data_IF_870888374033
#
_entry.id   IF_870888374033
#
_cell.length_a   1.000
_cell.length_b   1.000
_cell.length_c   1.000
_cell.angle_alpha   90.00
_cell.angle_beta   90.00
_cell.angle_gamma   90.00
#
_symmetry.space_group_name_H-M   'P 1'
#
loop_
_entity.id
_entity.type
_entity.pdbx_description
1 polymer ?
#
# COMPACT_ATOMS: atom_id res chain seq x y z
N UNK A 1 -0.64 72.97 -28.47
CA UNK A 1 -1.33 72.63 -28.22
C UNK A 1 -1.87 71.71 -28.80
N UNK A 2 -2.22 71.36 -30.32
CA UNK A 2 -2.49 70.40 -31.01
C UNK A 2 -2.05 68.88 -30.87
N UNK A 3 -0.72 68.73 -30.32
CA UNK A 3 0.32 67.42 -30.79
C UNK A 3 -0.09 66.29 -30.12
N UNK A 4 -0.75 67.15 -28.41
CA UNK A 4 -1.06 66.27 -27.30
C UNK A 4 -2.47 65.46 -27.94
N UNK A 5 -3.23 66.26 -28.73
CA UNK A 5 -4.26 65.65 -28.96
C UNK A 5 -4.28 64.36 -29.84
N UNK A 6 -3.39 64.50 -31.10
CA UNK A 6 -3.08 63.99 -32.08
C UNK A 6 -2.64 62.38 -31.71
N UNK A 7 -1.83 62.27 -30.39
CA UNK A 7 -1.28 61.17 -29.87
C UNK A 7 -2.46 60.79 -28.61
N UNK A 8 -3.19 61.44 -27.95
CA UNK A 8 -4.77 60.96 -27.23
C UNK A 8 -5.32 59.93 -28.30
N UNK A 9 -5.60 60.47 -29.36
CA UNK A 9 -6.59 59.74 -30.30
C UNK A 9 -5.87 58.23 -30.68
N UNK A 10 -4.65 58.46 -31.16
CA UNK A 10 -3.72 57.05 -31.64
C UNK A 10 -3.96 56.62 -30.35
N UNK A 11 -3.85 56.78 -28.71
CA UNK A 11 -3.97 55.97 -28.16
C UNK A 11 -4.94 54.98 -27.65
N UNK A 12 -6.08 56.04 -27.64
CA UNK A 12 -7.50 55.08 -27.96
C UNK A 12 -7.85 54.71 -28.67
N UNK A 13 -7.71 54.84 -29.91
CA UNK A 13 -7.63 53.63 -31.43
C UNK A 13 -6.62 52.50 -31.04
N UNK A 14 -5.23 52.32 -30.50
CA UNK A 14 -4.68 51.21 -30.17
C UNK A 14 -5.55 50.44 -28.97
N UNK A 15 -5.93 51.10 -27.82
CA UNK A 15 -6.51 50.91 -27.04
C UNK A 15 -8.08 49.87 -27.74
N UNK A 16 -8.76 50.46 -28.22
CA UNK A 16 -10.16 50.06 -29.39
C UNK A 16 -9.58 48.89 -29.74
N UNK A 17 -7.99 49.13 -30.69
CA UNK A 17 -7.92 47.63 -31.42
C UNK A 17 -7.28 46.73 -30.74
N UNK A 18 -6.98 46.20 -29.20
CA UNK A 18 -6.66 45.55 -28.74
C UNK A 18 -7.79 44.82 -28.36
N UNK A 19 -8.99 45.55 -27.75
CA UNK A 19 -10.02 44.92 -27.30
C UNK A 19 -11.14 44.39 -27.84
N UNK A 20 -10.86 45.05 -29.49
CA UNK A 20 -11.47 44.33 -30.42
C UNK A 20 -10.81 43.08 -30.77
N UNK A 21 -9.19 42.74 -30.67
CA UNK A 21 -9.07 41.41 -30.99
C UNK A 21 -9.09 40.41 -29.50
N UNK A 22 -9.24 40.82 -28.77
CA UNK A 22 -9.05 40.03 -27.47
C UNK A 22 -10.93 39.35 -27.38
N UNK A 23 -11.57 40.62 -27.42
CA UNK A 23 -13.39 40.00 -27.62
C UNK A 23 -12.98 38.62 -29.14
N UNK A 24 -12.91 39.53 -30.31
CA UNK A 24 -12.76 38.60 -31.38
C UNK A 24 -12.28 36.71 -30.97
N UNK A 25 -10.92 37.00 -30.28
CA UNK A 25 -10.69 35.87 -29.62
C UNK A 25 -11.28 35.05 -28.52
N UNK A 26 -11.97 36.07 -28.22
CA UNK A 26 -12.47 34.82 -26.88
C UNK A 26 -14.03 34.81 -27.23
N UNK A 27 -14.35 35.35 -28.56
CA UNK A 27 -15.93 34.94 -29.17
C UNK A 27 -15.43 34.01 -30.40
N UNK A 28 -14.21 33.80 -31.01
CA UNK A 28 -13.78 32.23 -31.54
C UNK A 28 -13.37 30.79 -30.65
N UNK A 29 -12.97 31.56 -29.71
CA UNK A 29 -12.38 30.23 -28.48
C UNK A 29 -13.98 29.35 -28.11
N UNK A 30 -14.99 30.83 -27.78
CA UNK A 30 -16.55 30.39 -27.29
C UNK A 30 -17.08 29.56 -28.26
N UNK A 31 -17.01 29.76 -29.86
CA UNK A 31 -17.50 29.47 -31.14
C UNK A 31 -16.89 28.07 -31.16
N UNK A 32 -15.37 27.98 -31.13
CA UNK A 32 -14.89 26.56 -31.34
C UNK A 32 -14.95 25.56 -30.15
N UNK A 33 -15.04 25.73 -28.95
CA UNK A 33 -15.67 25.11 -27.74
C UNK A 33 -16.85 24.89 -27.88
N UNK A 34 -18.49 24.82 -28.47
CA UNK A 34 -19.16 25.21 -29.08
C UNK A 34 -19.43 24.34 -30.17
N UNK A 35 -18.28 24.39 -31.55
CA UNK A 35 -18.61 23.51 -32.43
C UNK A 35 -17.36 21.67 -31.80
N UNK A 36 -16.74 21.83 -30.69
CA UNK A 36 -16.30 21.03 -30.67
C UNK A 36 -17.42 20.10 -30.06
N UNK A 37 -18.63 20.60 -28.66
CA UNK A 37 -19.11 19.93 -28.06
C UNK A 37 -20.28 19.70 -28.84
N UNK A 38 -20.44 20.47 -30.22
CA UNK A 38 -21.77 19.57 -30.86
C UNK A 38 -21.43 18.66 -31.97
N UNK A 39 -19.70 18.54 -32.43
CA UNK A 39 -19.85 17.62 -33.14
C UNK A 39 -19.52 16.68 -32.52
N UNK A 40 -19.88 15.86 -30.54
CA UNK A 40 -19.73 14.92 -29.81
C UNK A 40 -20.85 14.55 -30.18
N UNK A 41 -21.94 15.41 -29.71
CA UNK A 41 -23.01 15.00 -30.42
C UNK A 41 -24.12 14.09 -31.34
N UNK A 42 -23.21 14.66 -32.31
CA UNK A 42 -23.54 14.20 -34.25
C UNK A 42 -22.84 12.97 -34.25
N UNK A 43 -21.29 12.73 -34.06
CA UNK A 43 -20.84 11.43 -34.20
C UNK A 43 -21.58 10.33 -34.19
N UNK A 44 -21.15 9.60 -35.38
CA UNK A 44 -21.83 8.08 -35.11
C UNK A 44 -21.65 7.21 -34.20
N UNK A 45 -22.26 6.11 -33.70
CA UNK A 45 -21.52 5.49 -32.55
C UNK A 45 -20.29 5.05 -32.99
N UNK A 46 -18.97 5.56 -32.38
CA UNK A 46 -17.84 4.89 -32.88
C UNK A 46 -17.61 3.69 -32.02
N UNK A 47 -16.83 3.04 -32.91
CA UNK A 47 -16.43 1.46 -32.37
C UNK A 47 -15.99 1.06 -31.09
N UNK A 48 -15.60 2.02 -30.19
CA UNK A 48 -15.53 2.35 -29.47
C UNK A 48 -16.62 2.28 -28.33
N UNK A 49 -17.68 3.27 -28.61
CA UNK A 49 -18.82 3.40 -28.01
C UNK A 49 -19.68 1.85 -28.25
N UNK A 50 -20.19 1.38 -29.37
CA UNK A 50 -20.42 0.02 -29.75
C UNK A 50 -19.67 -1.21 -28.66
N UNK A 51 -18.75 -1.24 -28.89
CA UNK A 51 -17.99 -2.47 -27.75
C UNK A 51 -18.19 -2.27 -26.38
N UNK A 52 -17.67 -1.35 -25.80
CA UNK A 52 -18.54 -0.83 -24.51
C UNK A 52 -19.36 -0.80 -24.29
N UNK A 53 -20.67 -0.59 -24.74
CA UNK A 53 -22.08 -0.82 -25.06
C UNK A 53 -22.26 -2.13 -24.46
N UNK A 54 -21.82 -3.36 -24.93
CA UNK A 54 -21.75 -4.54 -25.77
C UNK A 54 -21.10 -5.32 -24.34
N UNK A 55 -19.97 -4.99 -23.85
CA UNK A 55 -18.98 -5.95 -22.72
C UNK A 55 -20.04 -4.95 -21.25
N UNK A 56 -20.46 -4.00 -21.76
CA UNK A 56 -21.57 -3.37 -20.18
C UNK A 56 -23.22 -3.59 -20.64
N UNK A 57 -23.49 -4.60 -20.90
CA UNK A 57 -25.11 -4.64 -21.34
C UNK A 57 -25.66 -4.81 -20.22
N UNK A 58 -26.73 -4.23 -19.79
CA UNK A 58 -27.48 -4.70 -18.36
C UNK A 58 -28.12 -6.13 -18.69
N UNK A 59 -28.12 -6.51 -20.03
CA UNK A 59 -28.36 -7.78 -19.79
C UNK A 59 -27.45 -9.20 -19.16
N UNK A 60 -26.26 -8.42 -19.47
CA UNK A 60 -25.10 -9.35 -18.65
C UNK A 60 -25.70 -9.45 -17.31
N UNK A 61 -25.57 -10.87 -17.06
CA UNK A 61 -25.82 -11.11 -15.49
C UNK A 61 -24.24 -11.36 -14.41
N UNK A 62 -23.07 -11.59 -15.58
CA UNK A 62 -21.88 -11.18 -14.91
C UNK A 62 -20.65 -11.01 -15.55
N UNK A 63 -19.95 -10.11 -15.37
CA UNK A 63 -19.05 -9.60 -16.24
C UNK A 63 -18.70 -10.73 -17.26
N UNK A 64 -18.42 -10.23 -18.46
CA UNK A 64 -18.07 -11.26 -19.59
C UNK A 64 -16.72 -10.79 -19.79
N UNK A 65 -15.58 -11.97 -19.00
CA UNK A 65 -14.25 -11.32 -19.39
C UNK A 65 -13.98 -11.77 -20.89
N UNK A 66 -14.68 -12.22 -21.46
CA UNK A 66 -14.21 -12.81 -22.77
C UNK A 66 -14.45 -11.41 -24.06
N UNK A 67 -15.30 -10.46 -23.60
CA UNK A 67 -15.72 -9.38 -24.09
C UNK A 67 -14.62 -8.21 -24.15
N UNK A 68 -14.59 -8.32 -22.42
CA UNK A 68 -13.29 -7.24 -21.58
C UNK A 68 -12.46 -6.98 -22.03
N UNK A 69 -11.28 -8.36 -22.16
CA UNK A 69 -10.47 -8.82 -22.32
C UNK A 69 -10.21 -8.35 -24.36
N UNK A 70 -10.68 -8.55 -24.81
CA UNK A 70 -11.39 -8.52 -26.43
C UNK A 70 -11.03 -7.08 -26.51
N UNK A 71 -11.67 -5.99 -25.72
CA UNK A 71 -11.61 -4.53 -25.84
C UNK A 71 -10.14 -4.07 -25.59
N UNK A 72 -9.79 -5.06 -24.27
CA UNK A 72 -8.02 -4.34 -24.00
C UNK A 72 -7.01 -4.63 -25.16
N UNK A 73 -7.48 -6.06 -25.93
CA UNK A 73 -6.50 -6.59 -27.05
C UNK A 73 -6.88 -5.69 -28.54
N UNK A 74 -7.71 -4.85 -28.26
CA UNK A 74 -8.18 -4.01 -29.56
C UNK A 74 -7.82 -2.41 -29.63
N UNK A 75 -7.06 -2.61 -27.92
CA UNK A 75 -7.09 -0.42 -27.58
C UNK A 75 -5.37 -1.24 -27.31
N UNK A 76 -4.96 -2.10 -27.24
CA UNK A 76 -3.33 -2.42 -27.18
C UNK A 76 -3.16 -2.87 -28.46
N UNK A 77 -3.66 -3.44 -29.64
CA UNK A 77 -3.28 -3.41 -31.28
C UNK A 77 -3.78 -2.17 -31.49
N UNK A 78 -3.80 -0.81 -31.00
CA UNK A 78 -4.52 0.32 -31.86
C UNK A 78 -5.64 0.30 -32.48
N UNK A 79 -6.16 -0.50 -32.74
CA UNK A 79 -7.35 -0.63 -33.31
C UNK A 79 -9.05 0.32 -32.94
N UNK A 80 -8.48 0.53 -31.59
CA UNK A 80 -8.81 1.33 -30.63
C UNK A 80 -8.69 2.31 -29.77
N UNK A 81 -8.85 3.46 -30.28
CA UNK A 81 -7.83 4.25 -29.55
C UNK A 81 -8.49 4.27 -28.12
N UNK A 82 -7.42 4.39 -26.90
CA UNK A 82 -7.75 4.61 -25.35
C UNK A 82 -8.85 5.58 -25.43
N UNK A 83 -8.22 6.61 -25.38
CA UNK A 83 -9.19 7.63 -25.37
C UNK A 83 -10.43 8.09 -25.91
N UNK A 84 -10.90 7.11 -26.99
CA UNK A 84 -12.60 6.77 -26.98
C UNK A 84 -13.33 5.79 -25.88
N UNK A 85 -12.41 4.91 -26.15
CA UNK A 85 -12.87 3.74 -24.88
C UNK A 85 -12.85 3.82 -23.61
N UNK A 86 -12.17 5.11 -23.12
CA UNK A 86 -12.09 5.69 -21.78
C UNK A 86 -13.75 6.67 -21.78
N UNK A 87 -13.53 7.22 -22.96
CA UNK A 87 -14.67 8.09 -22.90
C UNK A 87 -16.29 7.44 -23.28
N UNK A 88 -16.09 6.67 -23.97
CA UNK A 88 -17.06 5.58 -23.86
C UNK A 88 -17.34 4.62 -22.45
N UNK A 89 -16.70 4.28 -21.70
CA UNK A 89 -17.05 4.16 -19.99
C UNK A 89 -17.16 4.91 -19.49
N UNK A 90 -16.56 5.65 -19.29
CA UNK A 90 -17.35 7.34 -18.89
C UNK A 90 -18.73 7.53 -18.71
N UNK A 91 -18.90 7.48 -20.35
CA UNK A 91 -20.51 8.09 -20.41
C UNK A 91 -21.60 6.68 -19.80
N UNK A 92 -20.98 5.77 -19.68
CA UNK A 92 -21.81 4.46 -19.21
C UNK A 92 -21.66 4.45 -17.52
N UNK A 93 -20.69 4.85 -17.16
CA UNK A 93 -20.61 5.29 -15.59
C UNK A 93 -21.48 6.24 -15.07
N UNK A 94 -21.93 7.43 -16.08
CA UNK A 94 -22.45 8.43 -15.23
C UNK A 94 -23.99 7.73 -15.91
N UNK A 95 -24.02 6.79 -16.72
CA UNK A 95 -26.00 6.38 -16.91
C UNK A 95 -26.24 6.07 -15.24
N UNK A 96 -27.61 6.27 -14.88
CA UNK A 96 -28.11 5.61 -13.92
C UNK A 96 -29.08 4.13 -14.00
N UNK A 97 -27.88 3.17 -14.38
CA UNK A 97 -27.93 1.74 -14.18
C UNK A 97 -26.88 1.07 -13.31
N UNK A 98 -27.33 0.44 -12.37
CA UNK A 98 -26.42 0.15 -11.46
C UNK A 98 -26.02 -1.42 -12.18
N UNK A 99 -26.21 -1.70 -13.01
CA UNK A 99 -26.05 -3.11 -13.59
C UNK A 99 -24.87 -2.53 -14.63
N UNK A 100 -25.32 -1.93 -15.44
CA UNK A 100 -24.28 -0.79 -16.27
C UNK A 100 -23.13 -0.53 -15.69
N UNK A 101 -23.46 0.22 -14.75
CA UNK A 101 -22.54 1.11 -14.09
C UNK A 101 -21.65 -0.02 -13.26
N UNK A 102 -22.26 -0.59 -12.68
CA UNK A 102 -21.19 -1.80 -12.43
C UNK A 102 -19.91 -2.38 -13.52
N UNK A 103 -20.57 -2.96 -14.44
CA UNK A 103 -20.35 -3.62 -15.50
C UNK A 103 -18.94 -2.29 -15.74
N UNK A 104 -19.37 -1.41 -16.11
CA UNK A 104 -18.00 -0.46 -16.51
C UNK A 104 -17.06 -0.03 -15.68
N UNK A 105 -17.20 -0.03 -14.49
CA UNK A 105 -16.32 0.19 -13.51
C UNK A 105 -15.20 -1.02 -13.77
N UNK A 106 -15.68 -2.38 -13.93
CA UNK A 106 -15.08 -4.01 -13.89
C UNK A 106 -14.11 -3.86 -15.41
N UNK A 107 -14.92 -3.09 -16.34
CA UNK A 107 -14.27 -3.13 -17.70
C UNK A 107 -12.92 -1.78 -17.59
N UNK A 108 -13.33 -0.77 -16.63
CA UNK A 108 -12.06 0.35 -16.71
C UNK A 108 -11.24 -0.02 -15.38
N UNK A 109 -11.23 -0.88 -14.44
CA UNK A 109 -9.93 -1.04 -14.07
C UNK A 109 -9.35 -2.68 -14.68
N UNK A 110 -9.81 -3.25 -16.24
CA UNK A 110 -9.13 -3.88 -17.00
C UNK A 110 -8.36 -3.17 -17.58
N UNK A 111 -9.34 -2.28 -18.29
CA UNK A 111 -8.31 -1.40 -19.11
C UNK A 111 -6.94 -1.06 -18.34
N UNK A 112 -7.47 -0.42 -17.48
CA UNK A 112 -5.88 0.01 -16.76
C UNK A 112 -5.23 -0.59 -16.45
N UNK A 113 -5.39 -1.91 -16.12
CA UNK A 113 -4.37 -3.42 -15.66
C UNK A 113 -3.80 -3.62 -16.98
N UNK A 114 -4.30 -3.30 -18.27
CA UNK A 114 -4.03 -4.20 -19.51
C UNK A 114 -3.72 -3.29 -20.64
N UNK A 115 -3.86 -2.21 -20.35
CA UNK A 115 -3.41 -1.26 -21.04
C UNK A 115 -2.33 0.31 -21.26
N UNK A 116 -1.15 0.31 -21.49
CA UNK A 116 -0.06 0.78 -21.07
C UNK A 116 -0.72 2.69 -20.83
N UNK A 117 -1.58 3.22 -21.74
CA UNK A 117 -2.02 4.40 -21.56
C UNK A 117 -3.28 4.57 -21.11
N UNK A 118 -4.05 3.60 -20.15
CA UNK A 118 -5.62 3.86 -19.77
C UNK A 118 -5.51 4.23 -18.51
N UNK A 119 -4.35 4.32 -17.30
CA UNK A 119 -4.82 5.06 -15.95
C UNK A 119 -4.30 6.40 -16.80
N UNK A 120 -3.59 7.43 -17.68
CA UNK A 120 -3.31 8.35 -17.78
C UNK A 120 -4.63 8.79 -18.07
N UNK A 121 -5.29 8.38 -19.20
CA UNK A 121 -5.96 8.43 -19.90
C UNK A 121 -7.72 8.39 -18.94
N UNK A 122 -7.92 8.25 -17.92
CA UNK A 122 -8.50 8.05 -17.05
C UNK A 122 -8.52 9.41 -16.25
N UNK A 123 -7.32 9.34 -16.35
CA UNK A 123 -6.82 10.70 -15.31
C UNK A 123 -7.73 12.40 -16.24
N UNK A 124 -7.16 11.93 -17.44
CA UNK A 124 -7.42 12.87 -18.74
C UNK A 124 -8.58 13.63 -18.57
N UNK A 125 -9.58 12.20 -18.63
CA UNK A 125 -11.24 12.24 -18.51
C UNK A 125 -11.59 12.24 -17.25
N UNK A 126 -11.11 12.95 -16.15
CA UNK A 126 -11.74 12.98 -14.98
C UNK A 126 -12.45 12.13 -14.36
N UNK A 127 -12.58 10.84 -14.83
CA UNK A 127 -13.10 9.67 -14.58
C UNK A 127 -13.39 9.76 -12.74
N UNK A 128 -12.24 10.03 -12.17
CA UNK A 128 -12.25 9.73 -10.51
C UNK A 128 -13.79 10.81 -9.57
N UNK A 129 -13.79 11.58 -10.79
CA UNK A 129 -15.06 12.77 -10.52
C UNK A 129 -16.12 12.01 -10.35
N UNK A 130 -16.56 11.47 -11.30
CA UNK A 130 -17.83 10.66 -11.52
C UNK A 130 -18.46 9.28 -10.12
N UNK A 131 -16.71 8.85 -10.29
CA UNK A 131 -16.35 7.57 -9.33
C UNK A 131 -16.84 8.00 -7.89
N UNK A 132 -16.65 9.42 -7.44
CA UNK A 132 -16.97 10.19 -6.04
C UNK A 132 -18.70 10.39 -5.87
N UNK A 133 -18.87 10.94 -7.10
CA UNK A 133 -20.73 11.05 -7.00
C UNK A 133 -21.21 9.33 -7.02
N UNK A 134 -20.86 8.49 -7.52
CA UNK A 134 -21.26 7.27 -7.01
C UNK A 134 -21.16 6.94 -5.76
N UNK A 135 -20.38 6.79 -5.18
CA UNK A 135 -20.19 7.10 -3.33
C UNK A 135 -20.90 8.01 -2.80
N UNK A 136 -21.46 9.40 -3.60
CA UNK A 136 -22.23 10.08 -3.15
C UNK A 136 -23.65 10.01 -3.06
N UNK A 137 -23.52 9.24 -4.24
CA UNK A 137 -25.30 8.92 -3.88
C UNK A 137 -26.52 8.25 -2.90
N UNK A 138 -27.31 8.67 -2.48
CA UNK A 138 -27.42 7.91 -1.26
C UNK A 138 -27.64 7.04 -1.15
N UNK A 139 -28.06 6.23 0.05
CA UNK A 139 -27.70 4.54 0.17
C UNK A 139 -29.85 3.89 -0.47
N UNK A 140 -29.51 4.16 -1.63
CA UNK A 140 -29.79 2.75 -2.32
C UNK A 140 -29.25 1.60 -2.50
N UNK A 141 -30.13 0.56 -2.19
CA UNK A 141 -29.43 -0.82 -2.22
C UNK A 141 -29.12 -0.85 -3.67
N UNK A 142 -29.81 -0.73 -4.29
CA UNK A 142 -29.32 -1.15 -6.03
C UNK A 142 -27.66 -0.82 -5.97
N UNK A 143 -27.45 0.48 -5.66
CA UNK A 143 -26.09 0.76 -6.30
C UNK A 143 -24.85 0.24 -4.96
N UNK A 144 -25.09 -0.68 -4.28
CA UNK A 144 -24.27 -0.79 -3.20
C UNK A 144 -22.63 -1.77 -3.64
N UNK A 145 -23.37 -2.82 -4.83
CA UNK A 145 -21.84 -3.28 -5.85
C UNK A 145 -21.14 -2.34 -6.31
N UNK A 146 -22.10 -1.43 -6.96
CA UNK A 146 -21.40 -0.11 -7.45
C UNK A 146 -20.36 0.56 -6.34
N UNK A 147 -20.98 1.01 -5.65
CA UNK A 147 -20.70 2.10 -4.53
C UNK A 147 -18.63 0.92 -4.37
N UNK A 148 -18.94 -0.25 -3.40
CA UNK A 148 -17.62 -1.40 -3.31
C UNK A 148 -17.03 -1.46 -4.18
N UNK A 149 -17.36 -1.12 -5.77
CA UNK A 149 -16.24 -1.72 -6.81
C UNK A 149 -15.73 -0.35 -6.68
N UNK A 150 -15.95 0.85 -6.81
CA UNK A 150 -15.67 2.50 -6.73
C UNK A 150 -14.73 2.47 -5.74
N UNK A 151 -15.10 2.26 -4.64
CA UNK A 151 -14.36 2.59 -3.41
C UNK A 151 -13.26 1.32 -3.19
N UNK A 152 -13.24 0.48 -3.80
CA UNK A 152 -11.97 -0.47 -3.93
C UNK A 152 -11.14 0.07 -4.64
N UNK A 153 -11.55 0.30 -5.64
CA UNK A 153 -10.75 1.32 -7.10
C UNK A 153 -9.71 2.81 -6.46
N UNK A 154 -10.83 3.34 -5.72
CA UNK A 154 -9.86 4.75 -5.57
C UNK A 154 -9.38 4.41 -4.36
N UNK A 155 -8.97 3.40 -3.50
CA UNK A 155 -8.51 2.82 -2.69
C UNK A 155 -7.03 2.70 -3.28
N UNK A 156 -7.04 1.53 -3.93
CA UNK A 156 -6.13 0.90 -4.67
C UNK A 156 -5.16 2.18 -4.58
N UNK A 157 -5.85 2.84 -5.77
CA UNK A 157 -5.12 3.82 -6.49
C UNK A 157 -5.00 5.37 -5.45
N UNK A 158 -5.33 5.51 -4.54
CA UNK A 158 -4.79 6.19 -3.59
C UNK A 158 -3.79 5.83 -2.44
N UNK A 159 -3.87 4.40 -2.77
CA UNK A 159 -2.54 3.90 -1.47
C UNK A 159 -1.53 3.54 -2.41
N UNK A 160 -1.38 3.55 -4.08
CA UNK A 160 -0.56 3.26 -4.66
C UNK A 160 0.80 4.59 -4.56
N UNK A 161 1.74 3.97 -3.88
CA UNK A 161 2.64 5.15 -3.84
C UNK A 161 3.71 5.48 -4.66
N UNK A 162 3.97 4.58 -5.34
CA UNK A 162 4.94 4.21 -7.06
C UNK A 162 4.43 4.36 -8.02
N UNK A 163 2.73 3.97 -8.58
CA UNK A 163 2.42 4.10 -9.56
C UNK A 163 2.06 5.73 -9.93
N UNK A 164 1.65 6.21 -9.05
CA UNK A 164 0.69 7.18 -8.81
C UNK A 164 1.11 8.79 -7.91
N UNK A 165 2.29 8.69 -7.72
CA UNK A 165 3.11 9.80 -7.22
C UNK A 165 2.66 10.82 -7.91
N UNK A 166 2.88 11.63 -9.28
CA UNK A 166 2.46 12.42 -10.14
C UNK A 166 1.20 12.69 -10.32
N UNK A 167 0.32 12.18 -9.80
CA UNK A 167 -0.91 12.36 -9.79
C UNK A 167 -1.68 12.59 -8.24
N UNK A 168 -1.37 13.37 -7.10
CA UNK A 168 -1.46 13.68 -6.03
C UNK A 168 -3.29 13.21 -5.86
N UNK A 169 -3.79 14.17 -6.69
CA UNK A 169 -5.47 13.85 -6.41
C UNK A 169 -5.94 12.97 -6.48
N UNK A 170 -5.48 11.62 -6.73
CA UNK A 170 -6.00 10.16 -6.29
C UNK A 170 -6.19 10.03 -4.28
N UNK A 171 -4.50 10.06 -4.26
CA UNK A 171 -4.28 10.15 -2.75
C UNK A 171 -5.10 11.18 -1.72
N UNK A 172 -5.17 12.35 -2.05
CA UNK A 172 -6.09 13.26 -1.53
C UNK A 172 -7.45 12.85 -1.44
N UNK A 173 -8.09 12.48 -2.71
CA UNK A 173 -9.37 11.82 -2.88
C UNK A 173 -9.98 10.58 -1.91
N UNK A 174 -8.78 9.77 -2.06
CA UNK A 174 -8.88 8.81 -1.10
C UNK A 174 -9.11 9.20 0.92
N UNK A 175 -8.07 10.14 0.97
CA UNK A 175 -8.12 10.42 2.41
C UNK A 175 -9.34 11.24 2.39
N UNK A 176 -9.69 12.30 1.74
CA UNK A 176 -10.83 12.94 1.76
C UNK A 176 -12.04 12.18 2.19
N UNK A 177 -12.21 11.07 1.66
CA UNK A 177 -13.38 10.08 1.49
C UNK A 177 -13.31 9.53 2.82
N UNK A 178 -11.80 9.26 3.40
CA UNK A 178 -12.11 8.54 4.67
C UNK A 178 -12.45 9.68 5.88
N UNK A 179 -11.77 10.76 6.04
CA UNK A 179 -11.93 12.00 6.89
C UNK A 179 -13.61 12.34 6.91
N UNK A 180 -14.49 12.10 5.83
CA UNK A 180 -15.48 12.14 5.82
C UNK A 180 -16.41 11.32 6.03
N UNK A 181 -15.79 9.56 6.31
CA UNK A 181 -16.56 8.63 7.69
C UNK A 181 -16.72 7.95 6.51
N UNK A 182 -16.20 7.86 5.08
CA UNK A 182 -16.35 6.71 4.31
C UNK A 182 -15.89 5.93 4.43
N UNK A 183 -16.38 4.10 4.48
CA UNK A 183 -15.80 3.47 4.87
C UNK A 183 -15.37 2.48 3.71
N UNK A 184 -14.03 2.00 3.69
CA UNK A 184 -13.57 1.31 2.34
C UNK A 184 -13.66 -0.30 2.57
N UNK A 185 -13.82 -0.93 1.83
CA UNK A 185 -14.12 -2.53 1.99
C UNK A 185 -12.58 -2.88 2.55
N UNK A 186 -12.34 -4.03 3.63
CA UNK A 186 -11.07 -4.41 3.75
C UNK A 186 -11.07 -3.70 5.23
N UNK A 187 -11.57 -2.69 5.77
CA UNK A 187 -11.14 -1.45 7.29
C UNK A 187 -11.68 -2.34 7.85
N UNK A 188 -11.47 -4.02 8.05
CA UNK A 188 -11.96 -4.65 9.57
C UNK A 188 -11.30 -3.54 10.58
N UNK A 189 -11.27 -2.47 10.95
CA UNK A 189 -10.59 -2.01 12.13
C UNK A 189 -10.92 -3.31 13.60
N UNK A 190 -10.43 -3.69 13.80
CA UNK A 190 -10.12 -4.84 14.82
C UNK A 190 -9.95 -3.95 16.12
N UNK A 191 -10.50 -2.96 16.01
CA UNK A 191 -10.33 -2.13 17.39
C UNK A 191 -11.65 -1.82 17.95
N UNK A 192 -12.91 -2.06 18.31
CA UNK A 192 -14.04 -1.91 18.86
C UNK A 192 -15.31 -3.70 18.44
N UNK A 193 -14.46 -4.33 18.91
CA UNK A 193 -15.21 -5.74 19.02
C UNK A 193 -15.29 -5.67 21.04
N UNK A 194 -15.19 -4.59 22.13
CA UNK A 194 -15.20 -4.54 23.03
C UNK A 194 -16.44 -5.12 23.74
N UNK A 195 -17.13 -6.14 24.00
CA UNK A 195 -17.41 -7.16 24.75
C UNK A 195 -19.13 -6.07 25.26
N UNK A 196 -20.18 -7.26 24.76
CA UNK A 196 -21.24 -7.60 25.52
C UNK A 196 -21.44 -9.15 25.65
N UNK A 197 -21.56 -9.40 27.08
CA UNK A 197 -22.19 -10.75 26.84
C UNK A 197 -23.34 -11.45 26.85
N UNK A 198 -24.17 -12.75 26.58
CA UNK A 198 -24.64 -12.84 25.67
C UNK A 198 -26.10 -13.17 26.80
N UNK A 199 -27.41 -13.14 26.49
CA UNK A 199 -28.56 -13.18 26.65
C UNK A 199 -30.04 -13.37 25.60
N UNK A 200 -30.05 -14.89 25.72
CA UNK A 200 -30.66 -16.14 25.62
C UNK A 200 -31.84 -15.49 24.87
N UNK A 201 -31.97 -16.62 24.02
CA UNK A 201 -33.26 -17.62 23.30
C UNK A 201 -33.95 -16.71 22.42
N UNK A 202 -34.85 -17.37 21.25
CA UNK A 202 -35.23 -18.96 20.95
C UNK A 202 -34.83 -19.35 19.16
N UNK A 203 -34.56 -20.89 18.59
CA UNK A 203 -35.11 -21.56 17.74
C UNK A 203 -35.83 -20.99 16.38
N UNK A 204 -34.96 -21.41 15.61
CA UNK A 204 -35.54 -22.52 14.39
C UNK A 204 -34.70 -22.42 12.89
N UNK A 205 -34.73 -23.40 11.91
CA UNK A 205 -33.23 -23.94 11.63
C UNK A 205 -33.03 -23.75 10.29
N UNK A 206 -31.98 -24.07 9.97
CA UNK A 206 -31.14 -23.88 8.91
C UNK A 206 -31.33 -23.69 7.61
N UNK A 207 -31.00 -22.51 6.66
CA UNK A 207 -30.94 -22.79 5.11
C UNK A 207 -29.88 -21.59 5.06
N UNK A 208 -28.58 -21.58 5.05
CA UNK A 208 -27.94 -20.36 5.47
C UNK A 208 -26.54 -20.71 5.05
N UNK A 209 -26.08 -22.07 4.71
CA UNK A 209 -24.59 -22.52 4.50
C UNK A 209 -24.00 -22.44 3.49
N UNK A 210 -24.84 -21.80 1.98
CA UNK A 210 -24.37 -21.70 0.81
C UNK A 210 -23.80 -20.39 0.31
N UNK A 211 -23.95 -19.21 0.76
CA UNK A 211 -23.61 -18.16 0.49
C UNK A 211 -21.81 -17.95 1.11
N UNK A 212 -21.28 -18.68 2.61
CA UNK A 212 -20.10 -18.14 2.66
C UNK A 212 -18.88 -18.64 1.98
N UNK A 213 -18.95 -19.90 0.86
CA UNK A 213 -18.62 -20.59 -0.37
C UNK A 213 -18.14 -19.64 -1.66
N UNK A 214 -18.85 -18.34 -1.34
CA UNK A 214 -19.11 -18.09 -2.88
C UNK A 214 -18.09 -16.62 -3.23
N UNK A 215 -17.97 -15.94 -1.63
CA UNK A 215 -17.22 -14.93 -1.14
C UNK A 215 -15.55 -14.97 -1.02
N UNK A 216 -15.15 -16.51 -0.78
CA UNK A 216 -13.76 -16.60 -0.85
C UNK A 216 -12.76 -16.69 -2.19
N UNK A 217 -13.57 -16.62 -2.83
CA UNK A 217 -13.19 -16.89 -4.50
C UNK A 217 -12.88 -15.67 -5.16
N UNK A 218 -13.27 -14.29 -4.76
CA UNK A 218 -13.05 -13.21 -5.28
C UNK A 218 -11.43 -12.94 -4.68
N UNK A 219 -10.63 -14.20 -5.41
CA UNK A 219 -9.22 -13.45 -5.00
C UNK A 219 -8.63 -12.66 -5.82
N UNK A 220 -8.27 -11.75 -5.40
CA UNK A 220 -7.66 -10.28 -5.79
C UNK A 220 -6.28 -10.94 -7.50
N UNK A 221 -7.44 -11.24 -8.51
CA UNK A 221 -6.91 -11.23 -9.91
C UNK A 221 -5.82 -10.24 -9.92
N UNK A 222 -4.29 -10.14 -9.77
CA UNK A 222 -3.65 -9.05 -9.52
C UNK A 222 -2.96 -9.63 -11.11
N UNK A 223 -3.47 -9.62 -12.25
CA UNK A 223 -2.16 -10.02 -13.72
C UNK A 223 -1.20 -9.10 -12.93
N UNK A 224 0.21 -10.44 -13.10
CA UNK A 224 1.50 -9.34 -13.57
C UNK A 224 1.57 -9.27 -14.84
N UNK A 225 2.03 -8.03 -15.39
CA UNK A 225 2.81 -7.94 -17.05
C UNK A 225 4.02 -8.83 -16.72
N UNK A 226 4.02 -9.12 -17.80
CA UNK A 226 5.35 -10.02 -18.18
C UNK A 226 6.92 -9.52 -17.71
N UNK A 227 6.97 -8.07 -17.45
CA UNK A 227 8.39 -7.45 -16.66
C UNK A 227 8.20 -7.81 -15.33
N UNK A 228 6.58 -7.21 -14.98
CA UNK A 228 6.62 -7.65 -12.79
C UNK A 228 6.92 -8.81 -13.08
N UNK A 229 6.33 -9.97 -13.84
CA UNK A 229 6.84 -11.64 -13.48
C UNK A 229 8.38 -11.42 -13.61
N UNK A 230 8.99 -11.25 -14.77
CA UNK A 230 10.23 -11.48 -14.51
C UNK A 230 11.05 -10.52 -12.71
N UNK A 231 10.60 -9.22 -12.92
CA UNK A 231 11.43 -8.84 -11.95
C UNK A 231 10.79 -9.51 -10.78
N UNK A 232 9.68 -10.39 -10.37
CA UNK A 232 9.51 -11.09 -9.19
C UNK A 232 10.55 -12.45 -9.42
N UNK A 233 10.59 -12.90 -10.57
CA UNK A 233 11.47 -14.06 -10.45
C UNK A 233 12.48 -13.91 -9.98
N UNK A 234 13.63 -12.64 -10.37
CA UNK A 234 14.81 -12.17 -10.19
C UNK A 234 14.95 -11.80 -8.75
N UNK A 235 13.88 -11.35 -8.24
CA UNK A 235 14.23 -10.33 -6.87
C UNK A 235 14.03 -11.95 -6.05
N UNK A 236 13.32 -12.72 -6.14
CA UNK A 236 13.12 -13.93 -5.33
C UNK A 236 13.95 -14.84 -5.62
N UNK A 237 14.93 -15.22 -7.06
CA UNK A 237 16.07 -15.71 -7.10
C UNK A 237 17.63 -15.21 -5.92
N UNK A 238 17.30 -13.90 -6.34
CA UNK A 238 18.57 -12.78 -5.81
C UNK A 238 18.43 -13.07 -4.40
N UNK A 239 17.27 -12.94 -3.34
CA UNK A 239 16.87 -13.34 -2.37
C UNK A 239 17.55 -14.70 -1.56
N UNK A 240 16.90 -15.59 -2.45
CA UNK A 240 16.98 -17.04 -1.67
C UNK A 240 19.01 -17.52 -1.96
N UNK A 241 19.49 -16.78 -3.21
CA UNK A 241 21.09 -17.11 -3.20
C UNK A 241 21.70 -16.17 -2.26
N UNK A 242 20.93 -14.90 -1.67
CA UNK A 242 21.73 -14.17 -0.36
C UNK A 242 21.29 -14.55 0.90
N UNK A 243 20.51 -15.56 0.85
CA UNK A 243 20.42 -16.02 2.18
C UNK A 243 21.06 -17.47 2.12
N UNK A 244 20.88 -18.14 1.09
CA UNK A 244 21.97 -19.48 1.05
C UNK A 244 23.49 -18.95 1.66
N UNK A 245 23.70 -17.70 0.98
CA UNK A 245 25.17 -17.48 1.26
C UNK A 245 25.25 -16.92 2.58
N UNK A 246 24.46 -16.56 3.03
CA UNK A 246 24.21 -16.18 4.47
C UNK A 246 24.73 -17.56 5.24
N UNK A 247 23.80 -18.55 4.92
CA UNK A 247 23.53 -19.36 5.67
C UNK A 247 24.60 -20.34 5.78
N UNK A 248 25.35 -20.46 4.90
CA UNK A 248 26.75 -21.15 4.36
C UNK A 248 28.11 -20.39 4.78
N UNK A 249 27.99 -19.10 4.92
CA UNK A 249 28.61 -18.81 5.54
C UNK A 249 29.29 -18.68 7.35
N UNK A 250 27.94 -19.48 7.70
CA UNK A 250 27.88 -19.15 8.96
C UNK A 250 28.75 -19.62 10.20
N UNK A 251 29.81 -19.00 10.57
CA UNK A 251 30.56 -19.32 11.45
C UNK A 251 29.74 -19.48 12.88
N UNK A 252 29.94 -20.26 14.05
CA UNK A 252 29.26 -20.26 15.11
C UNK A 252 29.28 -18.65 15.93
N UNK A 253 29.98 -17.64 15.63
CA UNK A 253 29.92 -16.23 16.19
C UNK A 253 28.99 -15.28 15.45
N UNK A 254 27.44 -15.73 14.88
CA UNK A 254 26.59 -14.58 14.65
C UNK A 254 26.52 -13.04 14.97
N UNK A 255 27.52 -12.22 14.80
CA UNK A 255 27.26 -10.92 15.34
C UNK A 255 25.41 -10.68 15.12
N UNK A 256 25.32 -9.87 16.29
CA UNK A 256 23.45 -9.65 16.65
C UNK A 256 23.39 -8.91 15.13
N UNK A 257 24.13 -8.18 14.50
CA UNK A 257 24.02 -7.26 12.92
C UNK A 257 23.80 -8.90 12.14
N UNK A 258 24.61 -9.79 11.44
CA UNK A 258 24.04 -10.77 10.83
C UNK A 258 23.14 -11.51 11.05
N UNK A 259 22.51 -11.42 12.61
CA UNK A 259 21.19 -12.25 13.24
C UNK A 259 20.25 -10.97 12.25
N UNK A 260 19.67 -9.81 11.90
CA UNK A 260 19.34 -9.02 11.64
C UNK A 260 18.98 -9.14 10.51
N UNK A 261 20.55 -9.30 9.49
CA UNK A 261 20.20 -9.16 7.96
C UNK A 261 19.52 -10.58 7.64
N UNK A 262 19.97 -11.60 8.58
CA UNK A 262 19.48 -13.04 7.97
C UNK A 262 17.76 -12.84 8.43
N UNK A 263 17.21 -12.45 9.11
CA UNK A 263 15.76 -12.03 9.70
C UNK A 263 15.22 -11.65 8.37
N UNK A 264 16.12 -10.14 8.08
CA UNK A 264 15.10 -9.81 7.21
C UNK A 264 15.33 -10.23 5.26
N UNK A 265 16.10 -10.91 5.24
CA UNK A 265 16.16 -11.92 4.02
C UNK A 265 15.49 -13.09 4.16
N UNK A 266 15.04 -13.64 5.05
CA UNK A 266 14.27 -14.25 5.46
C UNK A 266 12.54 -14.02 5.49
N UNK A 267 12.22 -12.65 5.66
CA UNK A 267 11.35 -11.93 5.27
C UNK A 267 10.91 -11.65 3.95
N UNK A 268 12.16 -11.29 3.41
CA UNK A 268 11.52 -11.31 1.87
C UNK A 268 11.99 -12.01 1.26
N UNK A 269 12.21 -13.64 1.47
CA UNK A 269 12.37 -14.47 0.75
C UNK A 269 10.10 -14.75 1.18
N UNK A 270 10.21 -14.98 2.09
CA UNK A 270 8.47 -15.23 2.72
C UNK A 270 7.74 -14.54 1.30
N UNK A 271 8.11 -12.79 1.36
CA UNK A 271 7.16 -12.06 0.69
C UNK A 271 6.97 -12.46 -0.79
N UNK A 272 8.62 -12.82 -1.22
CA UNK A 272 8.62 -13.29 -2.80
C UNK A 272 8.23 -14.73 -3.10
N UNK A 273 7.89 -15.10 -1.77
CA UNK A 273 7.48 -16.58 -2.11
C UNK A 273 5.99 -16.49 -2.13
N UNK A 274 5.15 -16.11 -1.41
CA UNK A 274 3.58 -14.75 -1.60
C UNK A 274 3.52 -14.96 -3.11
N UNK A 275 4.28 -14.33 -3.82
CA UNK A 275 4.45 -13.26 -4.89
C UNK A 275 4.85 -14.33 -6.13
N UNK A 276 5.30 -15.10 -6.15
CA UNK A 276 5.35 -16.46 -7.00
C UNK A 276 4.47 -17.18 -6.31
N UNK A 277 3.73 -17.58 -5.70
CA UNK A 277 2.27 -18.80 -5.39
C UNK A 277 1.37 -17.62 -6.23
N UNK A 278 1.08 -16.40 -5.75
CA UNK A 278 0.13 -15.24 -7.06
C UNK A 278 0.23 -15.57 -8.36
N UNK A 279 1.37 -15.62 -8.84
CA UNK A 279 1.89 -15.72 -10.18
C UNK A 279 1.32 -17.21 -10.93
N UNK A 280 1.63 -18.12 -9.73
CA UNK A 280 1.40 -19.81 -10.33
C UNK A 280 -0.01 -19.90 -10.50
N UNK A 281 -0.77 -18.99 -9.69
CA UNK A 281 -2.88 -19.10 -9.28
C UNK A 281 -3.27 -18.35 -10.70
N UNK A 282 -2.29 -17.06 -11.17
CA UNK A 282 -2.59 -16.35 -12.51
C UNK A 282 -2.07 -17.68 -13.66
N UNK A 283 -0.88 -17.74 -13.61
CA UNK A 283 -0.38 -18.49 -14.89
C UNK A 283 -1.30 -19.42 -15.52
N UNK A 284 -1.91 -18.79 -16.93
CA UNK A 284 -3.31 -19.89 -17.74
C UNK A 284 -2.52 -20.82 -18.35
N UNK A 285 -2.46 -20.74 -19.67
CA UNK A 285 -1.80 -21.66 -20.53
C UNK A 285 -0.66 -21.55 -21.27
N UNK A 286 0.56 -20.51 -20.22
CA UNK A 286 1.96 -20.52 -20.30
C UNK A 286 2.41 -21.79 -19.55
N UNK A 287 2.79 -22.75 -20.11
CA UNK A 287 3.48 -24.26 -19.30
C UNK A 287 5.14 -23.84 -19.51
N UNK A 288 5.81 -22.80 -20.02
CA UNK A 288 7.17 -22.22 -20.12
C UNK A 288 7.14 -21.44 -18.50
N UNK A 289 6.31 -20.29 -18.58
CA UNK A 289 6.25 -19.45 -17.23
C UNK A 289 5.93 -20.45 -16.05
N UNK A 290 5.18 -21.24 -15.83
CA UNK A 290 3.92 -22.11 -14.74
C UNK A 290 5.77 -23.18 -14.57
N UNK A 291 6.37 -23.73 -15.08
CA UNK A 291 8.01 -24.32 -14.51
C UNK A 291 9.01 -23.33 -14.38
N UNK A 292 8.58 -22.11 -14.71
CA UNK A 292 9.76 -21.16 -14.09
C UNK A 292 9.34 -21.01 -12.96
N UNK A 293 7.83 -20.66 -12.50
CA UNK A 293 7.86 -20.00 -11.12
C UNK A 293 7.41 -21.29 -10.80
N UNK A 294 7.34 -22.16 -10.93
CA UNK A 294 7.59 -23.65 -9.64
C UNK A 294 8.88 -23.78 -9.14
N UNK A 295 10.28 -23.34 -10.48
CA UNK A 295 11.44 -24.20 -10.15
C UNK A 295 11.69 -22.72 -8.73
N UNK A 296 11.16 -21.50 -8.90
CA UNK A 296 11.77 -20.23 -8.23
C UNK A 296 11.08 -20.69 -7.01
N UNK A 297 9.48 -21.03 -6.75
CA UNK A 297 9.27 -21.66 -5.48
C UNK A 297 9.71 -22.77 -4.92
N UNK A 298 10.63 -23.71 -5.48
CA UNK A 298 11.03 -24.66 -4.87
C UNK A 298 12.88 -24.21 -4.43
N UNK A 299 13.11 -23.04 -5.35
CA UNK A 299 14.16 -22.60 -4.74
C UNK A 299 14.39 -21.84 -3.31
N UNK A 300 12.98 -21.13 -3.24
CA UNK A 300 12.86 -20.40 -2.13
C UNK A 300 12.59 -21.65 -1.11
N UNK A 301 11.88 -22.19 -1.06
CA UNK A 301 11.19 -23.39 -0.04
C UNK A 301 12.73 -24.28 0.54
N UNK A 302 13.69 -24.35 -0.30
CA UNK A 302 14.81 -25.10 -0.19
C UNK A 302 15.97 -24.03 0.96
N UNK A 303 16.01 -22.66 0.45
CA UNK A 303 16.93 -22.44 1.72
C UNK A 303 15.97 -21.75 2.62
N UNK A 304 14.34 -21.40 2.71
CA UNK A 304 14.20 -21.28 3.89
C UNK A 304 13.72 -22.65 4.83
N UNK A 305 14.08 -23.77 4.24
CA UNK A 305 13.86 -25.25 5.16
C UNK A 305 15.41 -25.27 5.41
N UNK A 306 16.45 -25.11 5.31
CA UNK A 306 17.54 -24.62 5.25
C UNK A 306 18.08 -23.57 6.89
N UNK A 307 16.96 -22.92 6.81
CA UNK A 307 17.08 -21.50 8.21
C UNK A 307 16.51 -22.32 9.18
N UNK A 308 15.33 -22.57 9.08
CA UNK A 308 14.14 -23.50 10.15
C UNK A 308 15.43 -24.42 10.50
N UNK A 309 16.14 -25.24 9.69
CA UNK A 309 16.96 -26.48 10.75
C UNK A 309 18.06 -25.70 11.41
N UNK A 310 19.11 -24.65 11.51
CA UNK A 310 19.60 -24.07 11.95
C UNK A 310 19.39 -23.35 12.81
N UNK A 311 17.68 -22.94 12.76
CA UNK A 311 17.13 -22.41 13.73
C UNK A 311 17.04 -23.28 14.99
N UNK A 312 16.38 -24.55 14.56
CA UNK A 312 16.21 -25.57 15.30
C UNK A 312 17.38 -26.40 15.88
N UNK A 313 18.21 -26.13 15.32
CA UNK A 313 19.61 -26.82 15.41
C UNK A 313 20.17 -25.22 17.51
N UNK A 314 19.82 -24.64 17.01
CA UNK A 314 20.79 -23.60 17.77
C UNK A 314 19.49 -23.72 19.43
N UNK A 315 18.54 -24.04 19.08
CA UNK A 315 17.09 -24.31 20.22
C UNK A 315 17.77 -25.35 20.93
N UNK A 316 18.19 -26.49 20.52
CA UNK A 316 18.75 -27.62 21.03
C UNK A 316 19.93 -27.66 22.25
N UNK A 317 19.59 -27.04 23.57
CA UNK A 317 20.40 -27.63 24.18
C UNK A 317 21.68 -28.82 24.11
N UNK A 318 22.93 -28.63 24.02
CA UNK A 318 23.71 -29.98 23.96
C UNK A 318 23.78 -30.83 25.66
N UNK A 319 22.68 -31.51 25.45
CA UNK A 319 22.88 -32.93 26.26
C UNK A 319 23.73 -33.86 25.32
N UNK A 320 24.81 -34.24 26.02
CA UNK A 320 25.40 -34.89 25.78
C UNK A 320 25.02 -36.63 26.13
N UNK A 321 24.89 -37.46 25.93
CA UNK A 321 24.25 -39.08 26.11
C UNK A 321 25.56 -39.60 27.28
N UNK A 322 25.24 -39.17 28.02
CA UNK A 322 25.61 -40.21 29.39
C UNK A 322 24.98 -41.85 29.13
N UNK A 323 25.80 -42.61 29.21
CA UNK A 323 26.10 -44.01 28.91
C UNK A 323 25.13 -44.94 29.98
N UNK A 324 24.58 -45.65 29.95
CA UNK A 324 23.66 -46.55 30.86
C UNK A 324 24.66 -47.22 31.55
N UNK A 325 24.66 -48.10 32.74
CA UNK A 325 25.03 -48.95 33.55
C UNK A 325 23.83 -49.25 34.67
N UNK A 326 23.32 -50.52 34.76
CA UNK A 326 22.08 -51.05 35.08
C UNK A 326 21.77 -50.91 36.49
N UNK A 327 20.46 -50.72 36.73
CA UNK A 327 20.08 -51.27 38.45
C UNK A 327 20.48 -52.36 39.73
N UNK A 328 20.30 -51.55 40.77
CA UNK A 328 19.88 -52.43 41.74
C UNK A 328 19.10 -51.36 42.78
N UNK A 329 17.90 -51.49 42.70
CA UNK A 329 16.66 -51.61 43.48
C UNK A 329 16.83 -52.12 44.85
N UNK A 330 16.40 -50.81 45.92
CA UNK A 330 15.94 -51.13 46.92
C UNK A 330 14.74 -50.40 47.19
N UNK A 331 13.33 -51.28 47.74
CA UNK A 331 12.19 -50.25 47.56
C UNK A 331 11.70 -49.83 48.98
N UNK A 332 10.95 -48.80 49.47
CA UNK A 332 9.81 -48.25 49.89
C UNK A 332 9.58 -48.51 50.84
N UNK A 333 9.45 -47.11 51.64
CA UNK A 333 8.06 -47.13 52.34
C UNK A 333 8.26 -45.67 52.55
N UNK A 334 6.60 -45.21 53.07
CA UNK A 334 5.91 -44.22 53.07
C UNK A 334 5.37 -43.77 53.88
N UNK A 335 5.55 -42.29 54.31
CA UNK A 335 4.30 -41.73 55.32
C UNK A 335 4.63 -41.52 56.76
N UNK A 336 4.11 -40.75 57.44
CA UNK A 336 4.16 -38.91 57.54
C UNK A 336 4.16 -38.48 58.74
N UNK A 337 4.64 -36.60 58.53
CA UNK A 337 4.18 -35.76 59.61
C UNK A 337 4.35 -35.57 60.85
N UNK A 338 4.38 -33.75 60.87
CA UNK A 338 4.52 -33.47 62.16
C UNK A 338 5.77 -33.05 62.91
N UNK A 339 6.23 -31.73 63.01
CA UNK A 339 6.36 -30.60 64.04
C UNK A 339 6.85 -30.62 65.25
N UNK A 340 7.30 -29.62 65.75
CA UNK A 340 8.55 -28.47 65.92
C UNK A 340 9.13 -28.64 66.68
N UNK A 341 9.95 -27.14 66.90
CA UNK A 341 11.04 -26.74 67.99
C UNK A 341 12.25 -26.97 68.56
N UNK A 342 13.07 -26.20 68.58
CA UNK A 342 13.81 -25.51 69.19
C UNK A 342 15.39 -26.21 69.12
N UNK A 343 16.38 -24.98 69.68
CA UNK A 343 17.46 -24.69 70.20
C UNK A 343 18.97 -25.54 70.03
N UNK A 344 20.12 -25.29 70.28
CA UNK A 344 20.69 -24.43 70.63
C UNK A 344 22.21 -24.55 70.42
N UNK A 345 22.72 -23.60 70.33
CA UNK A 345 24.25 -22.67 70.13
C UNK A 345 25.54 -23.87 70.58
N UNK A 346 26.49 -23.64 69.89
CA UNK A 346 28.05 -23.37 70.27
C UNK A 346 28.74 -23.49 69.37
N UNK A 347 30.16 -23.38 69.00
CA UNK A 347 30.38 -21.83 69.89
C UNK A 347 32.14 -21.70 68.99
N UNK A 348 32.36 -20.65 68.77
CA UNK A 348 33.81 -20.06 69.49
C UNK A 348 34.75 -20.23 67.98
N UNK A 349 35.21 -18.97 67.36
CA UNK A 349 36.28 -17.94 67.81
C UNK A 349 36.24 -16.56 66.30
N UNK A 350 35.99 -15.79 67.23
CA UNK A 350 36.55 -14.12 67.49
C UNK A 350 37.67 -13.75 67.52
N UNK A 351 37.86 -12.24 66.59
CA UNK A 351 37.62 -11.61 65.93
C UNK A 351 38.56 -10.06 65.69
N UNK A 352 38.18 -8.96 65.25
CA UNK A 352 38.70 -7.51 64.87
C UNK A 352 40.13 -7.01 64.08
N UNK A 353 40.04 -5.96 63.03
CA UNK A 353 39.09 -4.67 63.06
C UNK A 353 39.81 -3.88 61.97
N UNK A 354 38.99 -3.28 60.73
CA UNK A 354 38.79 -2.17 61.24
C UNK A 354 37.97 -1.59 59.61
N UNK A 355 36.59 -1.18 59.57
CA UNK A 355 35.61 -0.49 59.22
C UNK A 355 36.14 0.92 58.29
N UNK A 356 35.20 1.38 57.41
CA UNK A 356 33.82 1.79 57.73
C UNK A 356 33.21 1.83 55.86
N UNK A 357 32.21 1.68 55.40
CA UNK A 357 30.70 2.46 55.70
C UNK A 357 30.29 2.38 54.33
N UNK A 358 29.30 2.39 54.09
CA UNK A 358 27.96 2.30 53.16
C UNK A 358 27.38 3.52 52.77
N UNK A 359 26.81 3.71 51.88
CA UNK A 359 25.66 4.54 50.73
C UNK A 359 26.08 4.77 49.23
N UNK A 360 25.60 4.11 48.31
CA UNK A 360 23.65 3.85 48.37
C UNK A 360 23.94 5.56 46.67
N UNK A 361 23.69 4.90 45.53
CA UNK A 361 23.60 6.50 44.57
C UNK A 361 22.96 5.16 43.64
N UNK A 362 21.60 5.52 43.05
CA UNK A 362 21.12 6.63 41.87
C UNK A 362 21.25 6.12 40.72
N UNK A 363 19.90 5.87 40.12
CA UNK A 363 19.70 5.07 39.00
C UNK A 363 20.19 6.21 37.41
N UNK A 364 20.34 7.68 37.75
CA UNK A 364 20.22 8.93 37.37
C UNK A 364 21.85 8.70 36.56
N UNK A 365 22.92 8.78 37.43
CA UNK A 365 24.43 8.54 36.49
C UNK A 365 24.61 7.62 35.33
N UNK A 366 23.65 6.57 35.37
CA UNK A 366 23.76 6.18 34.05
C UNK A 366 23.18 6.49 32.66
N UNK A 367 21.90 7.53 33.00
CA UNK A 367 21.42 8.08 31.84
C UNK A 367 22.17 9.07 30.90
N UNK A 368 23.08 10.15 31.77
CA UNK A 368 24.09 10.63 31.76
C UNK A 368 25.26 10.32 30.33
N UNK A 369 25.76 9.34 30.74
CA UNK A 369 27.08 8.64 30.08
C UNK A 369 26.27 7.99 28.98
N UNK A 370 24.84 7.83 28.95
CA UNK A 370 24.08 7.22 27.49
C UNK A 370 23.86 8.53 26.23
N UNK A 371 23.80 9.80 26.71
CA UNK A 371 23.40 10.93 26.11
C UNK A 371 25.20 11.61 25.77
N UNK A 372 25.58 11.52 26.06
CA UNK A 372 27.14 11.63 25.57
C UNK A 372 27.75 10.51 24.47
N UNK A 373 27.07 10.00 25.11
CA UNK A 373 27.91 8.57 23.43
C UNK A 373 26.84 8.76 22.22
N UNK A 374 25.99 9.26 22.56
CA UNK A 374 24.70 9.29 20.94
C UNK A 374 24.95 11.14 20.54
N UNK A 375 25.20 11.95 21.34
CA UNK A 375 24.84 13.38 21.14
C UNK A 375 26.31 13.79 20.91
N UNK A 376 27.76 13.65 21.40
CA UNK A 376 28.66 13.62 21.28
C UNK A 376 28.91 15.32 22.25
N UNK A 377 29.91 15.12 22.40
CA UNK A 377 30.76 16.44 23.61
C UNK A 377 30.27 17.19 23.13
N UNK A 378 29.63 18.30 23.42
CA UNK A 378 29.27 19.94 23.31
C UNK A 378 30.36 20.59 24.08
N UNK A 379 31.23 20.81 23.89
CA UNK A 379 32.17 22.05 24.27
C UNK A 379 31.37 23.28 24.53
N UNK A 380 31.56 23.73 25.77
CA UNK A 380 31.03 25.14 26.29
C UNK A 380 32.09 25.98 25.87
N UNK A 381 31.93 26.82 25.61
CA UNK A 381 32.43 28.40 25.67
C UNK A 381 31.25 29.50 25.66
N UNK A 382 31.06 29.68 26.68
CA UNK A 382 29.93 30.99 26.68
C UNK A 382 31.36 32.14 26.80
N UNK A 383 30.47 33.47 26.17
CA UNK A 383 30.32 35.43 26.05
C UNK A 383 29.09 35.69 25.02
N UNK A 384 28.36 35.48 25.54
CA UNK A 384 28.00 37.22 25.88
C UNK A 384 28.11 38.40 25.11
N UNK A 385 27.31 38.75 24.28
CA UNK A 385 26.93 40.52 24.25
C UNK A 385 25.20 40.73 23.49
N UNK A 386 24.72 41.90 24.17
CA UNK A 386 23.46 42.30 24.19
C UNK A 386 23.73 42.89 22.90
N UNK A 387 22.22 42.99 22.22
CA UNK A 387 21.65 43.75 21.91
C UNK A 387 20.94 43.55 20.48
N UNK A 388 19.56 43.89 20.43
CA UNK A 388 18.42 44.07 19.82
C UNK A 388 18.50 46.07 19.98
N UNK A 389 18.13 46.79 19.05
CA UNK A 389 17.11 46.22 17.43
C UNK A 389 17.37 47.58 16.34
N UNK A 390 16.98 47.43 14.94
CA UNK A 390 16.35 48.07 14.43
C UNK A 390 16.24 47.58 12.72
N UNK A 391 15.02 47.90 12.15
CA UNK A 391 14.55 47.79 10.77
C UNK A 391 15.27 48.95 10.55
N UNK A 392 15.56 48.62 8.94
CA UNK A 392 15.41 49.93 7.69
C UNK A 392 15.29 49.73 6.41
N UNK A 393 14.66 50.01 5.41
CA UNK A 393 14.09 49.68 4.59
C UNK A 393 15.16 50.56 3.38
N UNK A 394 15.14 49.93 2.28
CA UNK A 394 15.29 50.87 0.88
C UNK A 394 16.49 49.39 0.35
N UNK A 395 15.63 49.15 -1.23
CA UNK A 395 15.93 49.72 -2.12
C UNK A 395 16.74 50.42 -2.95
N UNK A 396 17.51 49.91 -3.91
CA UNK A 396 17.94 50.07 -5.27
C UNK A 396 18.42 48.65 -6.25
N UNK A 397 17.82 48.65 -6.94
CA UNK A 397 18.77 48.48 -8.71
C UNK A 397 20.14 48.13 -8.91
N UNK A 398 20.35 47.09 -9.59
CA UNK A 398 20.96 47.13 -11.02
C UNK A 398 20.78 46.10 -11.81
N UNK A 399 20.27 45.37 -12.68
CA UNK A 399 20.98 46.05 -13.98
C UNK A 399 22.01 45.22 -14.26
N UNK A 400 22.11 44.19 -15.22
CA UNK A 400 23.14 44.10 -15.80
C UNK A 400 22.09 43.28 -17.04
N UNK A 401 22.30 43.86 -18.57
CA UNK A 401 22.39 43.45 -19.37
C UNK A 401 23.63 42.63 -20.02
N UNK A 402 23.57 41.62 -20.76
CA UNK A 402 24.02 41.43 -22.71
C UNK A 402 22.97 40.42 -23.04
#
# INVERSE_FOLDING_TARGET
MSDNLKEKVNAIGERLKINGAEVGRKVSAGMSSMSFKMKEFFQEPNQADKLVSDATSESLDEPNWDMILHVCDLVNAEKVQTCEAVRAIKKRVMVKSPRGQYLALVLLEALVKNCDKGFFEVATERVLDEMVKIVDVDSDQSFVSCKDKALRMIQCWGESSTELRYLPVYEETYKSLKARGVRFPGCHDERLDHVLPPSGSASAPEAGRSLQHLIQHENHFTSYTSQQTKEAFDVARNCSDLLSSVLSSSSPQLTVLQQNLTMTLVQQCRESQSTVHRIIETVGNNEALLFEALQVNDEIHKVLSKYEELKKKKKKPKVSPLKPEPDTMIPVAIEPDESPHFREDALIRKPASSRTGVQGLSHDDMMDDLDEMIFGKKGGDASQWEQDPKKQQSSKYESISL
#
